data_IF_584736417248
#
_entry.id   IF_584736417248
#
_cell.length_a   1.000
_cell.length_b   1.000
_cell.length_c   1.000
_cell.angle_alpha   90.00
_cell.angle_beta   90.00
_cell.angle_gamma   90.00
#
_symmetry.space_group_name_H-M   'P 1'
#
loop_
_entity.id
_entity.type
_entity.pdbx_description
1 polymer ?
#
# COMPACT_ATOMS: atom_id res chain seq x y z
N UNK A 1 7.06 16.84 -20.91
CA UNK A 1 7.13 17.64 -19.23
C UNK A 1 5.94 18.09 -18.70
N UNK A 2 5.65 16.85 -17.93
CA UNK A 2 4.56 17.17 -17.07
C UNK A 2 5.14 18.31 -16.00
N UNK A 3 4.10 18.94 -15.54
CA UNK A 3 3.94 19.78 -14.47
C UNK A 3 4.18 19.22 -13.61
N UNK A 4 5.45 19.35 -12.63
CA UNK A 4 5.28 19.06 -11.02
C UNK A 4 4.37 19.43 -10.33
N UNK A 5 3.29 19.05 -10.47
CA UNK A 5 2.31 19.34 -9.44
C UNK A 5 2.71 18.83 -8.00
N UNK A 6 3.22 19.95 -7.65
CA UNK A 6 3.54 20.16 -6.45
C UNK A 6 2.31 19.59 -5.27
N UNK A 7 3.00 18.18 -4.82
CA UNK A 7 1.98 17.24 -4.46
C UNK A 7 1.77 18.20 -3.12
N UNK A 8 0.99 19.05 -3.16
CA UNK A 8 0.55 19.80 -2.22
C UNK A 8 -0.77 19.45 -1.10
N UNK A 9 0.24 18.87 0.14
CA UNK A 9 -0.34 18.47 0.76
C UNK A 9 -0.73 17.26 1.47
N UNK A 10 0.75 16.37 1.13
CA UNK A 10 0.91 15.05 2.01
C UNK A 10 0.59 15.39 3.29
N UNK A 11 -0.50 15.23 4.08
CA UNK A 11 -0.25 15.38 5.44
C UNK A 11 0.76 14.77 5.84
N UNK A 12 1.81 15.68 6.83
CA UNK A 12 3.05 15.25 7.60
C UNK A 12 4.14 14.50 6.99
N UNK A 13 4.24 14.82 5.61
CA UNK A 13 5.14 14.07 4.79
C UNK A 13 6.14 14.92 3.88
N UNK A 14 6.38 16.60 4.44
CA UNK A 14 7.28 17.49 3.51
C UNK A 14 8.79 17.25 4.17
N UNK A 15 9.80 17.95 3.46
CA UNK A 15 10.72 18.35 4.27
C UNK A 15 10.79 19.41 5.68
N UNK A 16 11.13 19.18 6.15
CA UNK A 16 10.77 19.68 7.86
C UNK A 16 11.81 21.29 7.51
N UNK A 17 13.30 20.63 7.02
CA UNK A 17 14.30 21.45 7.24
C UNK A 17 15.40 21.04 6.40
N UNK A 18 16.01 21.98 5.53
CA UNK A 18 17.88 21.78 4.91
C UNK A 18 18.74 22.89 5.89
N UNK A 19 19.81 22.05 6.49
CA UNK A 19 20.90 22.93 6.92
C UNK A 19 21.91 22.61 5.99
N UNK A 20 22.18 23.77 5.76
CA UNK A 20 23.97 23.52 5.32
C UNK A 20 24.76 23.82 6.18
N UNK A 21 25.84 22.49 6.50
CA UNK A 21 26.26 22.56 7.88
C UNK A 21 27.65 23.50 7.19
N UNK A 22 28.81 23.43 8.30
CA UNK A 22 30.14 23.37 7.67
C UNK A 22 30.63 22.69 6.57
N UNK A 23 30.48 21.09 7.43
CA UNK A 23 30.93 20.34 6.94
C UNK A 23 30.10 19.16 6.30
N UNK A 24 29.20 19.59 5.51
CA UNK A 24 28.80 18.70 4.91
C UNK A 24 26.11 19.56 5.26
N UNK A 25 25.83 18.62 5.17
CA UNK A 25 24.05 19.07 4.75
C UNK A 25 23.57 18.04 6.08
N UNK A 26 22.57 18.63 6.75
CA UNK A 26 21.52 17.67 7.23
C UNK A 26 20.11 18.32 7.04
N UNK A 27 19.24 17.25 7.21
CA UNK A 27 17.61 17.13 6.08
C UNK A 27 16.54 16.87 6.85
N UNK A 28 15.75 16.88 7.55
CA UNK A 28 15.00 16.38 8.48
C UNK A 28 13.83 16.30 7.30
N UNK A 29 13.03 15.15 7.61
CA UNK A 29 11.54 14.76 7.36
C UNK A 29 10.77 14.35 8.68
N UNK A 30 9.64 14.50 8.20
CA UNK A 30 9.34 13.51 9.72
C UNK A 30 9.35 12.52 10.71
N UNK A 31 9.89 11.36 9.09
CA UNK A 31 10.13 9.61 9.35
C UNK A 31 11.79 9.69 9.79
N UNK A 32 12.69 10.74 9.16
CA UNK A 32 14.10 10.73 9.35
C UNK A 32 14.68 12.17 9.64
N UNK A 33 16.23 11.52 9.80
CA UNK A 33 17.24 12.70 10.06
C UNK A 33 18.00 12.46 9.11
N UNK A 34 18.56 12.71 7.95
CA UNK A 34 19.73 12.41 6.25
C UNK A 34 20.90 13.70 6.96
N UNK A 35 21.56 12.80 7.11
CA UNK A 35 23.17 13.99 7.36
C UNK A 35 24.17 13.17 6.22
N UNK A 36 24.87 13.72 5.29
CA UNK A 36 25.79 14.41 4.41
C UNK A 36 26.94 15.03 4.98
N UNK A 37 27.74 14.23 5.60
CA UNK A 37 29.05 14.82 5.81
C UNK A 37 30.24 15.11 4.03
N UNK A 38 30.59 16.18 4.55
CA UNK A 38 31.89 16.82 3.56
C UNK A 38 32.63 15.59 2.89
N UNK A 39 33.04 14.40 3.39
CA UNK A 39 34.15 13.32 3.26
C UNK A 39 33.33 12.17 2.80
N UNK A 40 31.76 12.48 2.91
CA UNK A 40 30.84 11.78 1.71
C UNK A 40 30.45 10.36 3.18
N UNK A 41 30.38 10.59 4.38
CA UNK A 41 29.67 9.69 5.65
C UNK A 41 28.45 10.31 5.02
N UNK A 42 27.12 9.28 4.97
CA UNK A 42 25.95 9.60 4.81
C UNK A 42 25.77 9.11 5.98
N UNK A 43 24.98 8.94 6.44
CA UNK A 43 23.78 8.79 8.13
C UNK A 43 22.32 8.61 7.70
N UNK A 44 21.59 7.97 7.97
CA UNK A 44 20.29 7.63 8.07
C UNK A 44 19.47 7.67 8.98
N UNK A 45 19.04 8.23 10.24
CA UNK A 45 18.50 8.27 11.43
C UNK A 45 16.68 8.18 11.71
N UNK A 46 16.32 7.30 12.26
CA UNK A 46 15.17 7.07 12.37
C UNK A 46 14.75 8.50 13.21
N UNK A 47 13.35 8.92 13.10
CA UNK A 47 12.78 9.97 14.47
C UNK A 47 11.65 9.13 14.69
N UNK A 48 10.95 8.43 14.27
CA UNK A 48 9.40 8.19 14.56
C UNK A 48 9.57 7.00 15.55
N UNK A 49 9.17 6.83 16.84
CA UNK A 49 9.49 5.93 17.76
C UNK A 49 10.61 5.72 18.42
N UNK A 50 11.46 5.15 18.35
CA UNK A 50 13.24 5.23 18.67
C UNK A 50 13.81 5.47 17.86
N UNK A 51 14.15 6.79 18.22
CA UNK A 51 15.44 7.74 17.66
C UNK A 51 16.71 6.84 17.70
N UNK A 52 16.67 6.01 16.37
CA UNK A 52 18.55 5.16 16.14
C UNK A 52 18.96 5.65 14.93
N UNK A 53 20.74 5.26 14.64
CA UNK A 53 20.55 5.32 13.62
C UNK A 53 20.15 3.89 12.67
N UNK A 54 19.34 4.07 11.72
CA UNK A 54 19.47 3.07 10.76
C UNK A 54 20.33 2.06 10.10
N UNK A 55 21.18 3.00 9.17
CA UNK A 55 21.75 3.01 7.91
C UNK A 55 22.87 4.09 7.89
N UNK A 56 24.08 3.34 7.43
CA UNK A 56 25.11 4.29 6.84
C UNK A 56 26.14 4.03 5.88
N UNK A 57 26.79 4.86 4.99
CA UNK A 57 26.82 4.78 3.35
C UNK A 57 28.18 5.20 3.23
N UNK A 58 29.22 4.84 3.41
CA UNK A 58 30.33 6.01 2.89
C UNK A 58 30.31 5.93 1.38
N UNK A 59 30.03 7.23 0.96
CA UNK A 59 29.81 7.54 -0.46
C UNK A 59 31.59 7.82 -1.20
N UNK A 60 31.81 7.48 -1.78
CA UNK A 60 33.28 7.35 -2.22
C UNK A 60 33.18 8.98 -2.51
N UNK A 61 35.01 8.98 -2.31
CA UNK A 61 35.39 10.51 -2.11
C UNK A 61 35.50 11.61 -3.52
N UNK A 62 35.55 10.88 -4.50
CA UNK A 62 35.60 10.95 -6.01
C UNK A 62 34.49 11.48 -6.43
N UNK A 63 33.09 11.06 -5.39
CA UNK A 63 31.69 11.97 -5.79
C UNK A 63 31.81 13.36 -5.09
N UNK A 64 32.29 13.42 -3.86
CA UNK A 64 32.84 15.28 -3.70
C UNK A 64 33.30 15.94 -4.45
N UNK A 65 32.97 17.52 -4.45
CA UNK A 65 32.17 18.09 -3.23
C UNK A 65 30.56 18.00 -3.76
N UNK A 66 29.98 17.60 -2.53
CA UNK A 66 28.72 17.77 -2.19
C UNK A 66 28.07 19.15 -2.81
N UNK A 67 27.18 19.78 -3.43
CA UNK A 67 26.55 20.49 -3.13
C UNK A 67 25.25 20.72 -3.37
N UNK A 68 23.75 21.78 -2.77
CA UNK A 68 22.77 21.49 -2.71
C UNK A 68 22.21 22.06 -4.49
N UNK A 69 21.75 21.56 -4.94
CA UNK A 69 20.98 21.82 -6.17
C UNK A 69 19.79 22.44 -5.87
N UNK A 70 18.79 21.71 -5.24
CA UNK A 70 17.41 22.44 -4.90
C UNK A 70 17.16 21.93 -3.75
N UNK A 71 15.80 22.45 -3.27
CA UNK A 71 15.07 22.35 -2.15
C UNK A 71 13.55 22.87 -2.68
N UNK A 72 12.74 21.78 -2.11
CA UNK A 72 11.17 22.28 -2.14
C UNK A 72 11.19 21.58 -0.63
N UNK A 73 9.12 21.60 -0.40
CA UNK A 73 8.97 21.11 1.34
C UNK A 73 8.70 19.66 0.84
N UNK A 74 8.49 19.27 -0.44
CA UNK A 74 8.79 17.58 -0.78
C UNK A 74 10.17 17.08 -1.18
N UNK A 75 10.88 17.92 -1.53
CA UNK A 75 12.12 17.12 -1.48
C UNK A 75 13.40 18.25 -1.58
N UNK A 76 14.77 17.55 -1.21
CA UNK A 76 16.26 18.08 -1.03
C UNK A 76 17.38 17.37 -2.37
N UNK A 77 17.50 17.86 -3.27
CA UNK A 77 18.27 17.50 -4.47
C UNK A 77 19.70 17.75 -3.48
N UNK A 78 20.66 16.77 -3.70
CA UNK A 78 21.90 17.14 -3.78
C UNK A 78 22.95 16.39 -4.91
N UNK A 79 23.60 16.94 -5.61
CA UNK A 79 24.49 16.68 -6.20
C UNK A 79 25.99 16.53 -5.65
N UNK A 80 26.64 15.26 -6.12
CA UNK A 80 27.97 14.91 -6.02
C UNK A 80 28.46 14.71 -7.39
N UNK A 81 29.85 14.72 -7.64
CA UNK A 81 30.06 14.28 -8.78
C UNK A 81 30.09 12.76 -9.30
N UNK A 82 29.03 12.74 -10.34
CA UNK A 82 28.69 11.50 -10.75
C UNK A 82 27.50 10.62 -10.43
N UNK A 83 26.79 11.30 -9.38
CA UNK A 83 25.82 11.14 -8.42
C UNK A 83 24.99 11.96 -7.60
N UNK A 84 23.50 11.92 -7.82
CA UNK A 84 22.66 12.75 -7.75
C UNK A 84 21.75 11.67 -6.34
N UNK A 85 21.61 12.65 -5.23
CA UNK A 85 21.12 12.09 -4.36
C UNK A 85 19.84 12.75 -4.02
N UNK A 86 18.54 12.50 -4.33
CA UNK A 86 17.14 13.12 -3.74
C UNK A 86 16.54 12.21 -2.36
N UNK A 87 16.11 13.49 -1.45
CA UNK A 87 15.90 13.02 -0.43
C UNK A 87 14.24 13.73 -0.76
N UNK A 88 13.27 12.63 -0.23
CA UNK A 88 11.88 12.92 -0.86
C UNK A 88 11.27 13.24 1.10
N UNK A 89 10.11 14.02 0.89
CA UNK A 89 9.56 14.00 2.53
C UNK A 89 8.94 13.19 3.23
N UNK A 90 8.75 12.12 2.66
CA UNK A 90 8.39 10.54 2.94
C UNK A 90 9.19 9.96 3.55
N UNK A 91 10.24 10.18 3.65
CA UNK A 91 11.60 9.06 3.61
C UNK A 91 12.55 8.38 2.69
N UNK A 92 11.99 9.17 1.72
CA UNK A 92 12.84 7.67 0.56
C UNK A 92 13.50 8.68 0.00
N UNK A 93 15.40 7.82 -0.05
CA UNK A 93 16.16 8.49 -0.67
C UNK A 93 16.22 7.86 -2.16
N UNK A 94 16.92 8.45 -3.12
CA UNK A 94 16.99 8.11 -4.51
C UNK A 94 18.62 8.43 -4.65
N UNK A 95 18.82 7.86 -5.07
CA UNK A 95 20.38 7.50 -5.98
C UNK A 95 20.12 7.03 -7.08
N UNK A 96 20.73 8.18 -7.59
CA UNK A 96 20.82 8.23 -9.46
C UNK A 96 22.50 8.75 -9.80
N UNK A 97 23.31 7.65 -10.17
CA UNK A 97 24.02 7.42 -10.86
C UNK A 97 23.98 7.79 -11.84
N UNK A 98 25.64 8.82 -12.99
CA UNK A 98 25.33 8.94 -14.28
C UNK A 98 26.43 7.83 -14.47
N UNK A 99 27.62 7.35 -13.72
CA UNK A 99 28.39 6.44 -13.81
C UNK A 99 28.16 5.19 -13.62
N UNK A 100 29.08 3.99 -13.24
CA UNK A 100 28.86 2.83 -12.64
C UNK A 100 29.77 3.40 -11.11
N UNK A 101 28.89 3.30 -10.06
CA UNK A 101 29.25 3.71 -8.84
C UNK A 101 28.62 2.31 -7.97
N UNK A 102 29.29 1.85 -6.92
CA UNK A 102 29.17 1.09 -5.88
C UNK A 102 28.62 1.74 -4.61
N UNK A 103 27.47 1.57 -4.45
CA UNK A 103 26.91 2.06 -3.23
C UNK A 103 26.83 0.35 -1.68
N UNK A 104 27.60 0.89 -0.53
CA UNK A 104 27.43 -0.12 0.45
C UNK A 104 27.01 0.31 1.38
N UNK A 105 25.73 0.05 2.09
CA UNK A 105 25.07 0.19 3.20
C UNK A 105 25.06 -0.87 4.68
N UNK A 106 25.77 0.31 5.89
CA UNK A 106 26.20 -0.93 6.73
C UNK A 106 24.87 -0.41 7.59
N UNK A 107 24.27 -1.69 8.05
CA UNK A 107 23.10 -1.68 9.15
C UNK A 107 23.31 -1.51 10.63
N UNK A 108 22.46 -0.86 11.22
CA UNK A 108 22.58 -0.50 12.89
C UNK A 108 21.35 -0.95 13.62
N UNK A 109 20.92 -2.03 12.71
CA UNK A 109 19.70 -2.96 13.84
C UNK A 109 19.88 -4.25 13.13
N UNK A 110 18.96 -5.06 14.36
CA UNK A 110 18.76 -5.90 13.78
C UNK A 110 18.24 -6.59 13.34
N UNK A 111 17.94 -7.06 12.01
CA UNK A 111 16.48 -7.26 11.20
C UNK A 111 16.19 -8.64 11.74
N UNK A 112 14.79 -8.55 12.14
CA UNK A 112 13.80 -9.75 12.77
C UNK A 112 13.42 -10.24 11.62
N UNK A 113 12.88 -9.40 10.53
CA UNK A 113 12.39 -9.63 9.47
C UNK A 113 13.48 -9.54 8.26
N UNK A 114 13.49 -10.46 7.26
CA UNK A 114 13.76 -9.42 6.22
C UNK A 114 13.68 -10.59 4.76
N UNK A 115 13.57 -9.60 3.63
CA UNK A 115 13.04 -10.42 2.42
C UNK A 115 13.71 -9.59 1.45
N UNK A 116 14.49 -10.82 0.06
CA UNK A 116 14.78 -10.11 -1.21
C UNK A 116 13.89 -10.87 -2.18
N UNK A 117 13.55 -10.03 -2.35
CA UNK A 117 12.72 -10.16 -4.34
C UNK A 117 13.38 -9.28 -5.21
N UNK A 118 14.18 -9.88 -6.16
CA UNK A 118 14.35 -9.28 -7.50
C UNK A 118 15.54 -8.39 -7.23
N UNK A 119 16.21 -8.91 -6.35
CA UNK A 119 17.29 -7.68 -5.48
C UNK A 119 17.12 -6.49 -4.86
N UNK A 120 15.69 -6.22 -4.75
CA UNK A 120 15.05 -5.89 -3.75
C UNK A 120 15.32 -6.31 -2.12
N UNK A 121 15.21 -5.90 -1.37
CA UNK A 121 15.63 -5.93 -0.12
C UNK A 121 14.84 -5.42 1.23
N UNK A 122 14.05 -5.96 2.23
CA UNK A 122 13.20 -4.87 2.92
C UNK A 122 13.99 -6.18 4.18
N UNK A 123 14.37 -4.97 5.24
CA UNK A 123 15.15 -4.95 6.77
C UNK A 123 14.44 -4.70 7.59
N UNK A 124 13.89 -5.20 8.58
CA UNK A 124 12.35 -4.97 9.47
C UNK A 124 12.52 -5.39 10.51
N UNK A 125 12.69 -4.63 11.45
CA UNK A 125 12.62 -5.18 13.18
C UNK A 125 11.05 -4.75 13.72
N UNK A 126 11.15 -4.88 14.69
CA UNK A 126 9.69 -4.11 15.58
C UNK A 126 9.25 -2.72 15.77
N UNK A 127 10.70 -2.34 15.31
CA UNK A 127 10.83 -0.72 16.39
C UNK A 127 10.95 -0.03 14.86
N UNK A 128 10.86 -0.74 13.26
CA UNK A 128 11.13 -0.01 12.12
C UNK A 128 12.22 -0.95 11.12
N UNK A 129 12.44 -0.26 10.31
CA UNK A 129 13.58 -0.50 9.68
C UNK A 129 13.79 0.27 7.86
N UNK A 130 14.68 -0.40 7.10
CA UNK A 130 14.50 0.35 6.07
C UNK A 130 14.14 -0.91 4.51
N UNK A 131 14.11 -0.20 3.16
CA UNK A 131 13.79 -1.10 2.49
C UNK A 131 14.89 -0.50 0.92
N UNK A 132 15.54 -1.41 0.11
CA UNK A 132 16.02 -1.11 -0.89
C UNK A 132 15.57 -1.33 -1.95
N UNK A 133 15.36 -0.98 -2.78
CA UNK A 133 14.44 -0.86 -4.11
C UNK A 133 15.46 -0.20 -5.10
N UNK A 134 16.07 -1.27 -6.38
CA UNK A 134 16.34 -1.28 -7.72
C UNK A 134 15.57 -0.85 -9.02
N UNK A 135 15.68 -0.05 -9.59
CA UNK A 135 14.59 0.43 -10.57
C UNK A 135 15.74 0.60 -11.89
N UNK A 136 15.42 0.10 -12.58
CA UNK A 136 14.54 -0.98 -12.99
C UNK A 136 14.83 -2.59 -12.07
N UNK A 137 13.85 -3.05 -12.16
CA UNK A 137 13.95 -3.95 -11.07
C UNK A 137 14.03 -5.33 -11.86
N UNK A 138 15.19 -5.92 -11.29
CA UNK A 138 15.86 -6.99 -12.01
C UNK A 138 15.57 -8.31 -11.57
N UNK A 139 14.99 -9.35 -12.41
CA UNK A 139 14.36 -11.02 -11.83
C UNK A 139 15.96 -11.81 -11.02
N UNK A 140 15.17 -11.86 -9.92
CA UNK A 140 15.98 -12.79 -9.34
C UNK A 140 15.02 -13.64 -8.19
N UNK A 141 15.71 -14.65 -7.41
CA UNK A 141 14.88 -15.86 -6.88
C UNK A 141 14.67 -15.19 -5.60
N UNK A 142 13.44 -15.44 -4.89
CA UNK A 142 12.74 -14.99 -3.37
C UNK A 142 14.00 -15.59 -2.74
N UNK A 143 14.24 -14.73 -1.57
CA UNK A 143 15.19 -15.46 -0.86
C UNK A 143 15.16 -14.37 0.58
N UNK A 144 15.36 -15.15 1.25
CA UNK A 144 14.88 -15.02 2.85
C UNK A 144 16.12 -14.60 3.69
N UNK A 145 16.35 -13.23 4.10
CA UNK A 145 18.03 -13.29 4.42
C UNK A 145 17.59 -13.78 5.97
N UNK A 146 18.79 -14.62 6.22
CA UNK A 146 19.02 -14.95 7.58
C UNK A 146 19.80 -13.80 8.48
N UNK A 147 19.76 -12.97 9.66
CA UNK A 147 20.80 -12.74 9.87
C UNK A 147 20.23 -11.40 10.75
N UNK A 148 21.32 -11.09 12.11
CA UNK A 148 21.04 -10.23 12.98
C UNK A 148 21.44 -8.57 12.58
N UNK A 149 22.73 -8.77 11.69
CA UNK A 149 23.68 -7.71 11.26
C UNK A 149 23.29 -7.73 9.72
N UNK A 150 23.82 -6.66 9.20
CA UNK A 150 23.44 -6.76 7.23
C UNK A 150 24.25 -6.02 6.75
N UNK A 151 24.71 -6.43 6.01
CA UNK A 151 26.01 -5.28 4.92
C UNK A 151 25.06 -5.36 3.44
N UNK A 152 25.20 -4.12 2.77
CA UNK A 152 24.04 -4.54 1.30
C UNK A 152 24.65 -3.71 0.65
N UNK A 153 25.04 -4.29 -0.87
CA UNK A 153 26.11 -3.62 -1.86
C UNK A 153 25.34 -3.60 -2.64
N UNK A 154 25.57 -2.53 -3.76
CA UNK A 154 24.30 -2.23 -4.91
C UNK A 154 25.38 -1.74 -6.40
N UNK A 155 25.57 -2.43 -7.22
CA UNK A 155 26.59 -1.98 -8.17
C UNK A 155 25.37 -1.58 -9.14
N UNK A 156 25.32 -0.18 -9.29
CA UNK A 156 24.50 0.66 -10.35
C UNK A 156 25.04 1.46 -11.30
N UNK A 157 24.23 1.25 -12.55
CA UNK A 157 25.16 2.01 -13.80
C UNK A 157 24.38 3.26 -13.86
N UNK A 158 24.71 3.90 -14.66
CA UNK A 158 23.87 5.10 -15.05
C UNK A 158 22.25 5.25 -15.78
N UNK A 159 21.96 3.87 -16.03
CA UNK A 159 20.43 3.53 -15.89
C UNK A 159 19.87 3.41 -14.65
N UNK A 160 20.30 3.14 -13.46
CA UNK A 160 19.19 2.80 -12.25
C UNK A 160 19.46 3.68 -11.69
N UNK A 161 18.45 3.34 -11.00
CA UNK A 161 18.13 4.38 -9.65
C UNK A 161 18.35 3.50 -8.48
N UNK A 162 18.44 3.79 -7.53
CA UNK A 162 18.42 2.89 -6.06
C UNK A 162 17.39 3.64 -4.99
N UNK A 163 16.72 3.05 -4.53
CA UNK A 163 15.56 3.77 -3.94
C UNK A 163 15.94 3.17 -2.52
N UNK A 164 15.98 3.58 -1.55
CA UNK A 164 16.39 3.37 0.09
C UNK A 164 15.09 4.27 0.73
N UNK A 165 14.27 3.33 1.59
CA UNK A 165 12.76 3.59 1.92
C UNK A 165 13.19 3.25 3.39
N UNK A 166 12.59 4.49 4.14
CA UNK A 166 12.86 4.12 5.56
C UNK A 166 11.24 3.85 6.48
N UNK A 167 11.08 3.01 7.35
CA UNK A 167 9.81 2.08 7.19
C UNK A 167 9.92 2.27 8.82
N UNK A 168 9.26 3.60 9.69
CA UNK A 168 9.00 3.73 11.12
C UNK A 168 7.76 3.07 11.29
N UNK A 169 7.80 2.82 12.98
CA UNK A 169 6.20 2.75 13.43
C UNK A 169 5.59 3.90 13.30
N UNK A 170 4.55 3.30 12.71
CA UNK A 170 3.57 4.43 12.97
C UNK A 170 2.78 4.36 14.06
N UNK A 171 2.22 5.92 14.49
CA UNK A 171 1.40 5.74 16.01
C UNK A 171 0.32 4.84 15.22
N UNK A 172 -0.37 4.39 16.06
CA UNK A 172 -1.43 3.30 15.86
C UNK A 172 -3.09 4.15 16.07
N UNK A 173 -3.84 3.96 15.01
CA UNK A 173 -5.05 4.42 14.96
C UNK A 173 -6.21 3.31 15.35
N UNK A 174 -6.52 3.30 16.59
CA UNK A 174 -7.12 1.93 16.59
C UNK A 174 -8.58 2.32 16.42
N UNK A 175 -9.03 3.42 16.58
CA UNK A 175 -10.66 3.75 16.55
C UNK A 175 -10.70 3.76 14.79
N UNK A 176 -9.86 4.15 13.94
CA UNK A 176 -10.08 4.41 12.44
C UNK A 176 -10.12 3.35 11.50
N UNK A 177 -11.66 2.62 11.14
CA UNK A 177 -12.53 2.23 10.42
C UNK A 177 -12.35 0.27 10.61
N UNK A 178 -13.29 -0.75 11.60
CA UNK A 178 -13.03 -1.73 12.52
C UNK A 178 -12.66 -3.20 10.72
N UNK A 179 -13.84 -2.62 9.99
CA UNK A 179 -14.18 -3.70 8.89
C UNK A 179 -14.98 -2.96 7.87
N UNK A 180 -14.18 -3.57 6.07
CA UNK A 180 -14.95 -3.28 5.37
C UNK A 180 -15.67 -4.29 4.77
N UNK A 181 -16.55 -3.89 3.80
CA UNK A 181 -17.21 -5.10 2.60
C UNK A 181 -17.18 -4.65 1.48
N UNK A 182 -16.50 -5.45 0.95
CA UNK A 182 -16.86 -5.66 -0.53
C UNK A 182 -17.89 -6.22 -1.06
N UNK A 183 -18.80 -6.12 -2.17
CA UNK A 183 -19.67 -6.22 -2.90
C UNK A 183 -19.42 -6.69 -4.49
N UNK A 184 -18.52 -7.93 -4.25
CA UNK A 184 -18.21 -8.46 -5.76
C UNK A 184 -19.42 -9.06 -6.76
N UNK A 185 -20.39 -7.99 -6.81
CA UNK A 185 -21.85 -8.65 -7.39
C UNK A 185 -20.90 -9.70 -9.16
N UNK A 186 -21.67 -10.31 -9.00
CA UNK A 186 -21.57 -10.96 -10.69
C UNK A 186 -22.31 -10.14 -11.28
N UNK A 187 -22.41 -10.05 -12.76
CA UNK A 187 -22.80 -8.85 -13.91
C UNK A 187 -24.67 -8.89 -13.25
N UNK A 188 -24.96 -9.51 -13.17
CA UNK A 188 -26.50 -9.89 -12.46
C UNK A 188 -27.22 -9.01 -11.49
N UNK A 189 -26.15 -9.33 -10.46
CA UNK A 189 -26.40 -8.30 -9.28
C UNK A 189 -25.23 -7.75 -8.85
N UNK A 190 -25.02 -6.48 -9.56
CA UNK A 190 -23.78 -5.23 -9.19
C UNK A 190 -24.10 -4.79 -7.94
N UNK A 191 -24.75 -4.73 -7.23
CA UNK A 191 -25.67 -3.59 -6.75
C UNK A 191 -26.02 -4.26 -5.08
N UNK A 192 -25.56 -4.06 -3.99
CA UNK A 192 -26.32 -4.62 -2.92
C UNK A 192 -27.42 -4.23 -2.59
N UNK A 193 -28.23 -5.17 -1.91
CA UNK A 193 -29.66 -5.34 -1.14
C UNK A 193 -29.30 -4.12 -0.30
N UNK A 194 -30.58 -3.54 0.05
CA UNK A 194 -31.19 -2.66 1.43
C UNK A 194 -30.72 -3.51 2.71
N UNK A 195 -31.27 -4.86 2.80
CA UNK A 195 -30.93 -5.53 3.59
C UNK A 195 -29.66 -6.16 4.03
N UNK A 196 -28.47 -6.62 2.67
CA UNK A 196 -27.28 -6.32 3.02
C UNK A 196 -26.44 -5.44 3.56
N UNK A 197 -26.69 -4.09 2.69
CA UNK A 197 -26.27 -2.68 3.57
C UNK A 197 -26.11 -2.75 5.26
N UNK A 198 -28.13 -2.65 5.07
CA UNK A 198 -28.44 -2.99 6.67
C UNK A 198 -27.68 -3.82 7.81
N UNK A 199 -27.39 -5.01 7.34
CA UNK A 199 -26.71 -5.79 7.55
C UNK A 199 -25.12 -5.55 8.14
N UNK A 200 -24.72 -5.69 6.97
CA UNK A 200 -22.93 -4.76 7.28
C UNK A 200 -22.73 -3.50 7.96
N UNK A 201 -23.40 -2.85 7.52
CA UNK A 201 -23.70 -1.60 8.72
C UNK A 201 -23.51 -2.10 10.18
N UNK A 202 -24.01 -3.26 10.69
CA UNK A 202 -23.84 -3.15 12.22
C UNK A 202 -22.45 -3.42 12.34
N UNK A 203 -21.51 -3.74 11.52
CA UNK A 203 -20.32 -4.24 11.84
C UNK A 203 -19.05 -3.81 11.02
N UNK A 204 -19.27 -3.14 9.68
CA UNK A 204 -18.45 -2.58 8.40
C UNK A 204 -18.83 -0.82 8.87
N UNK A 205 -17.70 0.03 8.49
CA UNK A 205 -17.59 0.87 8.55
C UNK A 205 -17.34 1.55 6.86
N UNK A 206 -17.27 0.38 5.95
CA UNK A 206 -16.76 0.75 4.69
C UNK A 206 -17.44 -0.09 3.58
N UNK A 207 -18.41 0.34 2.95
CA UNK A 207 -19.16 -0.07 1.64
C UNK A 207 -18.24 -0.05 0.41
N UNK A 208 -17.63 -1.43 -0.07
CA UNK A 208 -17.43 -1.03 -1.62
C UNK A 208 -18.01 -1.87 -2.60
N UNK A 209 -17.93 -1.37 -3.68
CA UNK A 209 -18.74 -2.02 -5.21
C UNK A 209 -17.97 -1.95 -6.13
N UNK A 210 -17.84 -3.71 -6.38
CA UNK A 210 -17.28 -3.69 -7.52
C UNK A 210 -17.16 -3.87 -8.74
N UNK A 211 -18.34 -4.25 -8.92
CA UNK A 211 -18.97 -3.98 -10.40
C UNK A 211 -19.94 -3.61 -11.37
N UNK A 212 -19.79 -2.26 -10.21
CA UNK A 212 -21.53 -1.37 -10.74
C UNK A 212 -21.24 -0.26 -11.94
N UNK A 213 -20.09 -0.66 -12.69
CA UNK A 213 -20.16 0.66 -13.67
C UNK A 213 -20.02 -0.39 -15.04
N UNK A 214 -20.64 0.88 -15.89
CA UNK A 214 -21.79 0.52 -17.56
C UNK A 214 -20.35 -0.02 -18.10
N UNK A 215 -21.08 -0.82 -19.07
CA UNK A 215 -19.86 -1.56 -19.87
C UNK A 215 -19.92 -1.31 -21.74
N UNK A 216 -19.47 -0.54 -22.24
CA UNK A 216 -19.33 -0.27 -23.09
C UNK A 216 -19.47 -0.88 -24.58
N UNK A 217 -19.61 -2.46 -23.91
CA UNK A 217 -19.29 -3.03 -25.15
C UNK A 217 -20.50 -3.82 -25.41
N UNK A 218 -21.28 -3.87 -26.78
CA UNK A 218 -22.26 -4.03 -26.80
C UNK A 218 -22.32 -5.91 -27.15
N UNK A 219 -21.28 -6.45 -26.53
CA UNK A 219 -20.99 -8.28 -27.19
C UNK A 219 -20.11 -8.76 -25.91
N UNK A 220 -20.96 -9.10 -24.89
CA UNK A 220 -21.02 -9.88 -23.90
C UNK A 220 -19.94 -11.31 -24.71
N UNK A 221 -19.75 -11.40 -25.76
CA UNK A 221 -20.20 -12.37 -26.63
C UNK A 221 -18.42 -13.72 -26.91
N UNK A 222 -17.48 -13.02 -26.19
CA UNK A 222 -16.38 -14.14 -26.30
C UNK A 222 -15.65 -14.15 -24.95
N UNK A 223 -16.10 -15.12 -24.21
CA UNK A 223 -15.30 -15.65 -22.93
C UNK A 223 -14.01 -16.18 -23.57
N UNK A 224 -12.94 -16.02 -23.89
CA UNK A 224 -11.43 -16.70 -24.28
C UNK A 224 -12.30 -17.98 -23.58
N UNK A 225 -11.59 -19.34 -24.13
CA UNK A 225 -11.56 -20.30 -23.63
C UNK A 225 -10.76 -20.18 -22.34
N UNK A 226 -11.29 -20.72 -21.22
CA UNK A 226 -10.85 -20.73 -19.73
C UNK A 226 -11.07 -19.72 -19.23
N UNK A 227 -11.78 -18.53 -19.13
CA UNK A 227 -11.82 -17.26 -19.05
C UNK A 227 -13.12 -17.38 -17.60
N UNK A 228 -12.91 -16.90 -16.55
CA UNK A 228 -13.73 -16.98 -15.71
C UNK A 228 -15.02 -15.92 -15.38
N UNK A 229 -14.18 -14.51 -16.30
CA UNK A 229 -15.07 -13.70 -16.22
C UNK A 229 -15.38 -13.19 -17.71
N UNK A 230 -16.53 -12.47 -18.25
CA UNK A 230 -16.35 -11.97 -19.53
C UNK A 230 -15.27 -10.78 -19.82
N UNK A 231 -15.03 -10.37 -21.10
CA UNK A 231 -14.52 -9.52 -21.44
C UNK A 231 -15.08 -8.77 -22.43
N UNK A 232 -15.31 -7.35 -22.53
CA UNK A 232 -14.29 -6.45 -20.88
C UNK A 232 -14.86 -6.71 -19.43
N UNK A 233 -13.86 -6.86 -18.50
CA UNK A 233 -14.57 -6.07 -17.33
C UNK A 233 -15.68 -4.55 -17.13
N UNK A 234 -16.28 -4.91 -16.06
CA UNK A 234 -17.28 -3.62 -15.83
C UNK A 234 -15.93 -2.76 -15.72
N UNK A 235 -14.55 -3.11 -14.82
CA UNK A 235 -13.43 -2.26 -14.38
C UNK A 235 -12.76 -1.58 -15.82
N UNK A 236 -13.02 -2.45 -16.68
CA UNK A 236 -11.95 -2.08 -17.92
C UNK A 236 -12.94 -1.29 -19.16
N UNK A 237 -13.58 -0.16 -18.10
CA UNK A 237 -13.98 1.22 -18.73
C UNK A 237 -13.06 2.14 -18.71
N UNK A 238 -13.24 2.44 -19.91
CA UNK A 238 -12.79 4.12 -20.34
C UNK A 238 -13.29 5.37 -19.45
N UNK A 239 -14.75 5.34 -19.41
CA UNK A 239 -15.50 5.83 -18.57
C UNK A 239 -15.92 5.42 -17.70
N UNK A 240 -15.80 5.47 -16.16
CA UNK A 240 -17.00 5.01 -15.17
C UNK A 240 -18.36 5.56 -14.38
N UNK A 241 -18.92 4.92 -15.57
CA UNK A 241 -20.77 5.09 -15.46
C UNK A 241 -21.20 4.30 -15.16
N UNK A 242 -22.35 4.69 -13.44
CA UNK A 242 -22.57 3.84 -13.13
C UNK A 242 -23.51 3.00 -13.95
N UNK A 243 -23.48 1.44 -14.14
CA UNK A 243 -24.33 0.49 -14.98
C UNK A 243 -26.10 1.02 -14.72
N UNK A 244 -26.34 1.50 -13.22
CA UNK A 244 -28.07 1.63 -12.85
C UNK A 244 -27.52 2.83 -11.77
N UNK A 245 -27.79 4.09 -12.53
CA UNK A 245 -27.54 5.05 -11.66
C UNK A 245 -28.03 5.30 -10.71
N UNK A 246 -29.77 4.99 -10.42
CA UNK A 246 -30.65 4.96 -9.34
C UNK A 246 -29.95 3.57 -8.36
N UNK A 247 -29.85 2.81 -8.76
CA UNK A 247 -28.90 1.40 -7.97
C UNK A 247 -27.88 2.33 -7.13
N UNK A 248 -26.95 2.66 -7.75
CA UNK A 248 -26.22 3.17 -7.62
C UNK A 248 -25.75 4.33 -6.57
N UNK A 249 -26.71 5.04 -6.67
CA UNK A 249 -27.16 6.36 -5.58
C UNK A 249 -27.80 5.76 -4.11
N UNK A 250 -28.92 4.70 -4.48
CA UNK A 250 -29.46 4.07 -3.70
C UNK A 250 -28.05 3.61 -2.33
N UNK A 251 -27.54 2.72 -3.41
CA UNK A 251 -26.67 1.90 -2.36
C UNK A 251 -25.75 3.29 -1.71
N UNK A 252 -25.46 4.20 -2.32
CA UNK A 252 -24.64 5.24 -1.67
C UNK A 252 -25.34 5.83 -0.64
N UNK A 253 -26.65 6.19 -1.09
CA UNK A 253 -27.05 7.43 0.20
C UNK A 253 -27.75 6.44 1.50
N UNK A 254 -27.98 5.34 1.18
CA UNK A 254 -28.37 3.80 2.05
C UNK A 254 -26.62 3.92 3.58
N UNK A 255 -25.75 3.34 2.17
CA UNK A 255 -24.37 3.35 3.25
C UNK A 255 -24.25 4.75 3.89
N UNK A 256 -24.56 6.25 3.47
CA UNK A 256 -24.18 7.32 4.55
C UNK A 256 -25.43 7.18 5.31
N UNK A 257 -26.51 6.93 5.19
CA UNK A 257 -27.65 7.06 5.81
C UNK A 257 -27.07 6.30 7.09
N UNK A 258 -26.06 4.95 7.00
CA UNK A 258 -25.90 4.17 7.99
C UNK A 258 -24.91 4.38 8.76
N UNK A 259 -23.98 5.86 8.46
CA UNK A 259 -23.28 6.21 8.82
C UNK A 259 -21.73 5.32 7.98
N UNK A 260 -22.18 4.29 7.25
CA UNK A 260 -20.94 3.80 6.91
C UNK A 260 -20.36 4.82 5.36
N UNK A 261 -18.81 4.78 4.92
CA UNK A 261 -18.39 5.61 4.18
C UNK A 261 -18.18 4.19 2.90
N UNK A 262 -18.97 4.93 1.29
CA UNK A 262 -18.98 4.69 0.54
C UNK A 262 -17.75 4.39 -0.69
N UNK A 263 -17.38 3.55 -1.06
CA UNK A 263 -15.77 3.50 -1.95
C UNK A 263 -15.84 2.80 -3.26
N UNK A 264 -15.99 3.29 -4.51
CA UNK A 264 -16.54 2.32 -5.47
C UNK A 264 -15.34 1.81 -5.92
N UNK A 265 -15.06 0.31 -6.79
CA UNK A 265 -13.90 0.63 -7.30
C UNK A 265 -13.95 1.27 -8.82
N UNK A 266 -12.35 1.75 -8.34
CA UNK A 266 -11.46 2.23 -9.97
C UNK A 266 -10.33 1.88 -9.95
N UNK A 267 -9.85 0.79 -10.58
CA UNK A 267 -9.02 0.38 -10.81
C UNK A 267 -7.71 1.74 -11.59
N UNK A 268 -6.27 2.29 -11.43
CA UNK A 268 -5.32 2.66 -12.67
C UNK A 268 -4.96 2.04 -13.61
N UNK A 269 -5.06 0.32 -12.50
CA UNK A 269 -4.39 -0.26 -13.98
C UNK A 269 -5.29 -1.38 -14.79
N UNK A 270 -6.48 -1.44 -14.33
CA UNK A 270 -7.35 -1.76 -15.75
C UNK A 270 -7.91 -1.10 -16.30
N UNK A 271 -8.42 0.48 -15.87
CA UNK A 271 -8.86 1.35 -16.69
C UNK A 271 -8.69 1.76 -17.80
N UNK A 272 -9.41 1.60 -18.45
CA UNK A 272 -9.01 2.30 -20.18
C UNK A 272 -9.25 3.38 -20.59
N UNK A 273 -9.63 4.09 -19.35
CA UNK A 273 -9.70 5.65 -19.09
C UNK A 273 -8.48 6.46 -19.77
N UNK A 274 -8.31 7.69 -21.03
CA UNK A 274 -7.60 7.90 -21.64
C UNK A 274 -6.22 9.05 -20.23
N UNK A 275 -6.84 9.32 -19.86
CA UNK A 275 -6.64 10.32 -18.40
C UNK A 275 -7.37 9.38 -17.08
N UNK A 276 -6.50 8.93 -16.27
CA UNK A 276 -7.19 8.33 -15.18
C UNK A 276 -7.77 9.31 -13.88
N UNK A 277 -6.40 10.44 -14.13
CA UNK A 277 -6.64 11.31 -13.27
C UNK A 277 -7.85 12.14 -13.31
N UNK A 278 -8.01 12.69 -14.52
CA UNK A 278 -9.28 13.31 -14.73
C UNK A 278 -10.51 12.31 -14.63
N UNK A 279 -10.44 11.22 -14.56
CA UNK A 279 -11.35 10.15 -14.16
C UNK A 279 -11.67 10.25 -12.96
N UNK A 280 -10.60 10.00 -12.06
CA UNK A 280 -11.03 10.08 -10.61
C UNK A 280 -11.45 11.19 -10.07
N UNK A 281 -11.22 12.21 -10.69
CA UNK A 281 -12.02 13.68 -9.72
C UNK A 281 -12.99 13.85 -10.64
N UNK A 282 -13.51 13.13 -11.39
CA UNK A 282 -15.11 13.19 -12.08
C UNK A 282 -15.84 12.19 -11.31
N UNK A 283 -15.37 11.18 -10.81
CA UNK A 283 -15.87 10.47 -10.24
C UNK A 283 -15.93 10.81 -9.04
N UNK A 284 -15.13 11.44 -8.32
CA UNK A 284 -15.35 12.11 -6.70
C UNK A 284 -16.04 12.96 -6.86
N UNK A 285 -16.56 14.07 -7.71
CA UNK A 285 -16.50 14.80 -7.53
C UNK A 285 -18.73 14.74 -8.15
N UNK A 286 -18.93 14.15 -9.28
CA UNK A 286 -20.26 13.59 -9.68
C UNK A 286 -20.92 12.99 -8.60
N UNK A 287 -20.19 12.00 -8.48
CA UNK A 287 -20.87 11.03 -7.52
C UNK A 287 -20.68 11.02 -5.98
N UNK A 288 -20.28 12.15 -5.37
CA UNK A 288 -20.09 12.61 -4.06
C UNK A 288 -19.58 11.09 -3.43
N UNK A 289 -18.44 10.19 -3.78
CA UNK A 289 -17.88 9.35 -3.20
C UNK A 289 -17.36 9.54 -2.18
N UNK A 290 -16.99 8.55 -1.15
CA UNK A 290 -15.78 8.51 0.23
C UNK A 290 -14.31 8.62 -0.08
N UNK A 291 -14.25 7.94 -1.61
CA UNK A 291 -12.94 7.28 -1.96
C UNK A 291 -12.99 6.40 -3.07
N UNK A 292 -12.03 6.02 -2.80
CA UNK A 292 -11.39 5.07 -4.08
C UNK A 292 -11.08 3.40 -3.41
N UNK A 293 -11.47 2.43 -4.09
CA UNK A 293 -10.57 1.50 -4.26
C UNK A 293 -10.07 1.00 -5.85
N UNK A 294 -8.63 0.52 -5.37
CA UNK A 294 -7.37 0.34 -6.15
C UNK A 294 -7.34 -1.08 -6.21
N UNK A 295 -7.70 -2.04 -6.77
CA UNK A 295 -7.40 -2.88 -7.58
C UNK A 295 -6.20 -3.41 -8.24
N UNK A 296 -5.33 -4.03 -7.53
CA UNK A 296 -4.26 -4.38 -8.85
C UNK A 296 -3.12 -3.24 -8.43
N UNK A 297 -2.21 -3.76 -8.23
CA UNK A 297 -1.05 -2.73 -8.28
C UNK A 297 -0.61 -2.15 -9.65
N UNK A 298 0.11 -1.05 -9.62
CA UNK A 298 0.64 -0.19 -10.57
C UNK A 298 2.53 -0.06 -10.30
N UNK A 299 2.69 -0.31 -11.43
CA UNK A 299 4.14 -0.17 -11.54
C UNK A 299 5.10 -1.59 -11.04
N UNK A 300 4.36 -2.85 -11.60
CA UNK A 300 4.45 -3.93 -10.72
C UNK A 300 5.40 -4.21 -11.71
N UNK A 301 5.40 -4.20 -13.12
CA UNK A 301 6.31 -5.21 -13.85
C UNK A 301 7.72 -4.88 -13.95
N UNK A 302 8.33 -3.53 -13.72
CA UNK A 302 10.26 -3.54 -13.64
C UNK A 302 10.37 -2.33 -12.61
N UNK A 303 9.21 -1.65 -12.77
CA UNK A 303 9.54 -0.08 -12.43
C UNK A 303 8.16 0.69 -11.39
N UNK A 304 9.21 0.36 -10.01
CA UNK A 304 8.03 1.20 -9.26
C UNK A 304 7.93 2.52 -9.02
N UNK A 305 9.08 3.27 -10.10
CA UNK A 305 8.74 4.57 -10.31
C UNK A 305 6.94 5.23 -10.31
N UNK A 306 7.01 4.49 -11.29
CA UNK A 306 5.33 4.96 -12.29
C UNK A 306 4.17 4.52 -10.71
N UNK A 307 4.35 3.95 -10.12
CA UNK A 307 3.28 3.40 -9.17
C UNK A 307 3.36 4.28 -7.65
N UNK A 308 4.58 4.76 -7.63
CA UNK A 308 5.33 5.85 -6.59
C UNK A 308 4.26 7.20 -7.23
N UNK A 309 4.39 7.32 -8.06
CA UNK A 309 4.26 8.92 -8.59
C UNK A 309 2.64 8.87 -8.91
N UNK A 310 2.13 7.80 -9.77
CA UNK A 310 0.92 7.57 -9.06
C UNK A 310 0.24 7.78 -8.48
N UNK A 311 0.53 6.99 -7.11
CA UNK A 311 -0.16 6.69 -5.90
C UNK A 311 -0.08 7.59 -5.04
N UNK A 312 0.90 9.06 -4.93
CA UNK A 312 0.98 10.23 -4.76
C UNK A 312 0.36 11.11 -5.65
N UNK A 313 -0.11 11.22 -6.63
CA UNK A 313 -1.03 12.27 -7.50
C UNK A 313 -2.38 11.80 -7.08
N UNK A 314 -2.77 10.18 -7.19
CA UNK A 314 -4.13 9.87 -6.90
C UNK A 314 -4.17 10.49 -5.14
N UNK A 315 -3.15 10.21 -4.54
CA UNK A 315 -3.65 10.70 -3.11
C UNK A 315 -3.92 12.47 -2.54
N UNK A 316 -3.11 13.14 -3.92
CA UNK A 316 -3.22 14.42 -3.74
C UNK A 316 -4.64 14.88 -4.53
N UNK A 317 -4.91 14.02 -5.36
CA UNK A 317 -6.43 14.51 -5.94
C UNK A 317 -7.81 13.80 -5.04
N UNK A 318 -7.41 13.03 -3.95
CA UNK A 318 -8.50 12.03 -2.94
C UNK A 318 -8.77 13.10 -2.09
N UNK A 319 -7.67 14.06 -1.49
CA UNK A 319 -7.57 14.83 -0.30
C UNK A 319 -7.70 14.10 0.84
N UNK A 320 -8.90 14.50 1.59
CA UNK A 320 -8.64 13.43 2.84
C UNK A 320 -9.93 12.22 2.92
N UNK A 321 -10.36 12.02 1.29
CA UNK A 321 -11.26 10.88 1.09
C UNK A 321 -10.10 9.62 1.27
N UNK A 322 -10.73 8.50 1.66
CA UNK A 322 -10.04 7.36 1.22
C UNK A 322 -9.73 6.48 0.36
N UNK A 323 -8.43 6.24 0.69
CA UNK A 323 -7.76 5.19 -0.52
C UNK A 323 -7.62 3.32 -0.26
N UNK A 324 -8.02 2.89 -0.82
CA UNK A 324 -7.65 1.38 -0.38
C UNK A 324 -7.41 0.88 -1.67
N UNK A 325 -6.04 0.02 -0.98
CA UNK A 325 -5.04 -0.45 -2.39
C UNK A 325 -5.17 -1.87 -2.17
N UNK A 326 -5.49 -2.58 -3.48
CA UNK A 326 -5.49 -4.06 -3.11
C UNK A 326 -4.35 -4.31 -3.85
N UNK A 327 -3.03 -4.64 -3.30
CA UNK A 327 -2.25 -5.38 -4.43
C UNK A 327 -1.43 -6.76 -4.79
N UNK A 328 -2.95 -7.50 -5.30
CA UNK A 328 -3.06 -8.48 -5.77
C UNK A 328 -2.22 -8.97 -7.25
N UNK A 329 -1.57 -7.89 -7.71
CA UNK A 329 -1.38 -8.58 -9.51
C UNK A 329 0.24 -7.58 -9.04
N UNK A 330 0.96 -7.78 -7.98
CA UNK A 330 2.60 -7.70 -7.72
C UNK A 330 3.19 -8.41 -8.65
N UNK A 331 4.59 -8.81 -8.88
CA UNK A 331 5.18 -9.26 -9.73
C UNK A 331 5.33 -10.63 -9.34
N UNK A 332 4.55 -11.74 -9.90
CA UNK A 332 4.10 -12.93 -9.89
C UNK A 332 2.81 -12.84 -9.05
N UNK A 333 2.31 -12.29 -8.52
CA UNK A 333 0.87 -12.22 -7.86
C UNK A 333 1.40 -12.57 -6.54
N UNK A 334 2.47 -12.77 -6.03
CA UNK A 334 3.09 -12.68 -4.80
C UNK A 334 2.68 -11.89 -3.58
N UNK A 335 2.17 -11.05 -3.33
CA UNK A 335 2.55 -10.02 -2.02
C UNK A 335 3.74 -10.36 -1.54
N UNK A 336 4.96 -10.49 -2.19
CA UNK A 336 6.06 -10.56 -1.46
C UNK A 336 6.40 -9.46 -1.55
N UNK A 337 6.41 -8.48 -1.95
CA UNK A 337 7.39 -6.95 -1.79
C UNK A 337 6.46 -6.30 -1.32
N UNK A 338 6.90 -5.80 0.33
CA UNK A 338 5.86 -4.85 0.52
C UNK A 338 6.71 -3.54 0.31
N UNK A 339 5.69 -2.41 0.08
CA UNK A 339 6.55 -1.22 -1.08
C UNK A 339 6.00 -0.34 0.59
N UNK A 340 7.18 0.48 1.27
CA UNK A 340 6.02 1.17 2.48
C UNK A 340 6.47 2.54 1.82
N UNK A 341 6.96 3.34 0.60
CA UNK A 341 6.79 4.22 -0.02
C UNK A 341 5.56 4.64 -0.67
N UNK A 342 5.01 3.52 -1.49
CA UNK A 342 3.77 3.54 -2.59
C UNK A 342 2.17 2.93 -0.87
N UNK A 343 2.72 2.20 -0.21
CA UNK A 343 1.33 1.84 0.87
C UNK A 343 1.25 3.16 2.19
N UNK A 344 2.67 3.74 2.49
CA UNK A 344 2.24 5.16 2.91
C UNK A 344 1.16 6.03 2.62
N UNK A 345 0.62 6.27 1.41
CA UNK A 345 -0.06 7.04 0.69
C UNK A 345 -1.63 6.58 0.84
N UNK A 346 -1.62 4.79 1.32
CA UNK A 346 -2.90 4.50 1.15
C UNK A 346 -3.72 4.73 2.44
N UNK A 347 -4.73 4.28 2.76
CA UNK A 347 -5.83 4.05 3.98
C UNK A 347 -5.92 2.82 4.51
N UNK A 348 -6.11 1.93 3.63
CA UNK A 348 -6.15 0.74 3.79
C UNK A 348 -5.17 -0.14 2.92
N UNK A 349 -4.70 -1.03 2.83
CA UNK A 349 -3.57 -1.93 2.58
C UNK A 349 -3.91 -3.33 2.33
N UNK A 350 -4.09 -3.84 1.07
CA UNK A 350 -4.60 -5.39 1.27
C UNK A 350 -3.28 -6.13 0.57
N UNK A 351 -2.17 -6.72 0.88
CA UNK A 351 -1.83 -7.68 0.46
C UNK A 351 -1.54 -8.37 -0.32
N UNK A 352 -2.16 -9.00 -1.36
CA UNK A 352 -2.51 -10.29 -1.99
C UNK A 352 -3.59 -10.54 -1.27
N UNK A 353 -4.24 -11.89 -2.07
CA UNK A 353 -5.59 -12.35 -1.24
C UNK A 353 -4.88 -13.70 -0.79
N UNK A 354 -5.60 -13.63 0.55
CA UNK A 354 -5.15 -15.25 1.28
C UNK A 354 -3.45 -15.77 1.79
N UNK A 355 -3.49 -16.45 2.44
CA UNK A 355 -1.67 -16.69 3.00
C UNK A 355 -1.00 -17.84 1.44
N UNK A 356 -1.70 -17.87 0.61
CA UNK A 356 -1.72 -18.44 -0.54
C UNK A 356 -0.21 -18.51 -1.08
N UNK A 357 0.53 -17.82 -0.36
CA UNK A 357 2.35 -17.39 -1.00
C UNK A 357 2.97 -17.96 -0.74
N UNK A 358 3.13 -18.97 -0.03
CA UNK A 358 4.78 -20.01 0.55
C UNK A 358 4.99 -19.06 1.97
N UNK A 359 4.27 -17.71 2.60
CA UNK A 359 5.06 -17.40 3.97
C UNK A 359 4.18 -18.29 4.57
N UNK A 360 4.81 -18.46 5.81
CA UNK A 360 3.93 -18.77 6.84
C UNK A 360 2.99 -17.20 7.30
N UNK A 361 1.93 -17.66 7.68
CA UNK A 361 0.94 -16.93 8.17
C UNK A 361 1.39 -15.44 9.09
N UNK A 362 1.78 -15.99 9.97
CA UNK A 362 2.72 -14.76 10.87
C UNK A 362 3.50 -14.11 10.34
N UNK A 363 4.49 -15.04 9.15
CA UNK A 363 5.21 -13.94 8.40
C UNK A 363 4.26 -13.17 7.69
N UNK A 364 3.52 -13.76 6.67
CA UNK A 364 2.72 -12.79 5.55
C UNK A 364 1.42 -11.57 6.74
N UNK A 365 1.64 -11.78 7.54
CA UNK A 365 0.48 -10.75 8.06
C UNK A 365 1.65 -9.91 9.01
N UNK A 366 2.74 -10.17 8.64
CA UNK A 366 3.83 -8.74 9.56
C UNK A 366 4.58 -7.98 7.97
N UNK A 367 4.34 -8.36 7.14
CA UNK A 367 4.48 -7.71 6.16
C UNK A 367 3.08 -6.89 5.61
N UNK A 368 2.20 -7.26 6.04
CA UNK A 368 0.42 -6.97 5.63
C UNK A 368 0.50 -5.66 6.41
N UNK A 369 1.24 -5.74 7.76
CA UNK A 369 1.04 -5.04 8.97
C UNK A 369 1.55 -3.60 8.99
N UNK A 370 0.38 -2.49 9.00
CA UNK A 370 0.59 -1.23 8.77
C UNK A 370 1.29 -0.15 10.11
N UNK A 371 2.18 -1.11 10.68
CA UNK A 371 3.22 -0.50 11.86
C UNK A 371 4.63 -0.46 11.30
N UNK A 372 4.79 -0.89 10.03
CA UNK A 372 6.19 -0.57 9.54
C UNK A 372 5.71 0.78 7.98
N UNK A 373 4.89 1.49 8.60
CA UNK A 373 4.24 2.21 7.33
C UNK A 373 4.37 4.05 8.03
N UNK A 374 4.76 4.83 7.25
CA UNK A 374 5.02 5.85 7.61
C UNK A 374 3.93 7.22 8.04
N UNK A 375 2.67 6.59 7.26
CA UNK A 375 1.12 7.05 6.88
C UNK A 375 0.69 6.41 8.28
N UNK A 376 -1.03 6.86 8.54
CA UNK A 376 -1.93 6.39 8.90
C UNK A 376 -2.89 4.98 8.38
N UNK A 377 -2.19 3.89 7.03
CA UNK A 377 -2.83 3.19 7.10
C UNK A 377 -2.75 2.07 7.79
N UNK A 378 -4.07 1.09 7.18
CA UNK A 378 -4.34 -0.09 7.48
C UNK A 378 -4.12 -1.24 7.12
N UNK A 379 -3.39 -2.48 7.49
CA UNK A 379 -3.73 -3.55 6.81
C UNK A 379 -4.87 -4.31 6.95
N UNK A 380 -5.22 -4.55 5.70
CA UNK A 380 -6.37 -5.57 5.76
C UNK A 380 -6.02 -7.08 5.54
N UNK A 381 -6.72 -7.94 5.79
CA UNK A 381 -6.76 -9.55 5.27
C UNK A 381 -8.18 -9.87 4.85
N UNK A 382 -7.85 -10.00 3.74
CA UNK A 382 -9.06 -10.74 2.41
C UNK A 382 -8.88 -12.43 2.92
N UNK A 383 -10.24 -12.97 3.15
CA UNK A 383 -10.25 -13.62 3.61
C UNK A 383 -11.87 -14.54 2.94
N UNK A 384 -10.84 -15.13 1.25
CA UNK A 384 -11.57 -16.07 0.27
C UNK A 384 -11.64 -17.45 0.74
N UNK A 385 -13.11 -17.73 0.46
CA UNK A 385 -12.87 -19.26 -0.27
C UNK A 385 -12.28 -19.58 -1.38
N UNK A 386 -11.43 -20.39 -1.59
CA UNK A 386 -10.55 -20.82 -3.06
C UNK A 386 -11.24 -20.36 -4.21
N UNK A 387 -10.61 -19.91 -4.94
CA UNK A 387 -10.19 -19.51 -6.51
C UNK A 387 -9.65 -21.29 -6.98
N UNK A 388 -9.67 -22.04 -6.41
CA UNK A 388 -9.32 -23.14 -6.48
C UNK A 388 -9.40 -24.39 -5.42
N UNK A 389 -9.27 -25.62 -6.63
CA UNK A 389 -10.23 -26.62 -5.63
C UNK A 389 -8.51 -27.13 -4.90
N UNK A 390 -7.63 -26.83 -4.68
CA UNK A 390 -6.84 -27.04 -3.77
C UNK A 390 -6.84 -27.03 -2.29
N UNK A 391 -6.68 -27.76 -2.00
CA UNK A 391 -6.74 -28.24 -0.32
C UNK A 391 -5.87 -27.16 0.77
N UNK A 392 -7.08 -26.80 1.83
CA UNK A 392 -6.41 -25.96 2.50
C UNK A 392 -6.62 -24.43 1.99
N UNK A 393 -7.84 -23.99 1.15
CA UNK A 393 -8.20 -22.60 0.95
C UNK A 393 -9.53 -22.48 0.92
N UNK A 394 -10.44 -23.80 2.16
CA UNK A 394 -11.28 -23.74 2.28
C UNK A 394 -12.51 -22.64 3.90
N UNK A 395 -11.32 -21.90 3.23
CA UNK A 395 -12.36 -20.92 4.63
C UNK A 395 -12.45 -19.38 4.04
N UNK A 396 -14.26 -19.43 4.84
CA UNK A 396 -15.23 -18.54 4.39
C UNK A 396 -15.35 -17.38 5.50
N UNK A 397 -14.82 -17.92 6.51
CA UNK A 397 -15.03 -16.59 7.94
C UNK A 397 -13.41 -17.41 8.93
N UNK A 398 -12.82 -16.14 9.07
CA UNK A 398 -11.61 -16.47 9.62
C UNK A 398 -11.92 -17.01 11.01
N UNK A 399 -11.19 -18.42 11.69
CA UNK A 399 -10.72 -18.67 12.94
C UNK A 399 -10.69 -17.66 13.86
N UNK A 400 -10.93 -18.58 14.84
CA UNK A 400 -10.72 -17.83 16.41
C UNK A 400 -8.97 -17.21 16.66
N UNK A 401 -8.07 -18.41 16.06
CA UNK A 401 -6.92 -17.65 16.21
C UNK A 401 -6.54 -16.62 14.80
N UNK A 402 -6.89 -17.13 13.73
CA UNK A 402 -6.99 -16.14 12.67
C UNK A 402 -7.07 -14.44 13.29
N UNK A 403 -8.66 -14.19 13.95
CA UNK A 403 -8.52 -13.27 14.22
C UNK A 403 -7.91 -12.28 15.46
N UNK A 404 -7.15 -13.17 16.37
CA UNK A 404 -6.24 -13.18 17.59
C UNK A 404 -4.79 -12.18 16.68
N UNK A 405 -4.24 -13.20 15.70
CA UNK A 405 -3.17 -13.22 14.87
C UNK A 405 -3.59 -11.58 14.55
N UNK A 406 -4.55 -11.60 13.42
CA UNK A 406 -5.07 -10.25 12.62
C UNK A 406 -5.06 -9.07 13.45
N UNK A 407 -5.37 -9.33 14.41
CA UNK A 407 -5.85 -8.10 15.65
C UNK A 407 -4.33 -7.95 16.07
N UNK A 408 -3.60 -8.56 16.61
CA UNK A 408 -2.47 -8.21 17.33
C UNK A 408 -1.69 -8.15 16.78
N UNK A 409 -1.43 -7.67 15.20
CA UNK A 409 -0.89 -7.36 14.05
C UNK A 409 -1.34 -6.00 13.49
N UNK A 410 -2.80 -5.46 14.29
CA UNK A 410 -3.15 -4.31 13.88
C UNK A 410 -3.97 -4.50 12.59
N UNK A 411 -3.57 -5.77 11.95
CA UNK A 411 -5.11 -6.11 10.91
C UNK A 411 -6.08 -5.76 10.82
N UNK A 412 -7.53 -5.52 9.92
CA UNK A 412 -8.44 -5.73 9.69
C UNK A 412 -8.88 -6.45 8.74
N UNK A 413 -9.99 -6.93 8.37
CA UNK A 413 -10.35 -7.86 7.46
C UNK A 413 -11.45 -7.38 6.84
N UNK A 414 -11.16 -7.40 5.16
CA UNK A 414 -12.11 -7.53 4.22
C UNK A 414 -12.99 -8.56 4.38
N UNK A 415 -14.06 -8.05 5.30
CA UNK A 415 -15.41 -8.82 4.55
C UNK A 415 -16.21 -9.00 3.36
N UNK A 416 -16.33 -10.23 2.43
CA UNK A 416 -16.77 -10.21 1.34
C UNK A 416 -18.32 -10.56 1.44
N UNK A 417 -19.51 -10.19 1.05
CA UNK A 417 -20.89 -9.92 1.57
C UNK A 417 -21.42 -9.64 -0.50
N UNK A 418 -21.77 -10.89 -0.74
CA UNK A 418 -22.63 -10.65 -2.20
C UNK A 418 -23.40 -11.51 -2.59
N UNK A 419 -24.61 -11.54 -3.19
CA UNK A 419 -25.24 -12.52 -3.84
C UNK A 419 -24.86 -13.10 -4.94
N UNK A 420 -24.86 -14.30 -4.94
CA UNK A 420 -24.02 -14.85 -6.54
C UNK A 420 -22.38 -15.16 -5.65
N UNK A 421 -21.82 -14.26 -4.98
CA UNK A 421 -20.20 -14.74 -4.60
C UNK A 421 -20.25 -15.98 -3.97
N UNK A 422 -18.66 -16.39 -4.49
CA UNK A 422 -18.43 -17.34 -4.02
C UNK A 422 -17.50 -16.99 -2.74
N UNK A 423 -17.61 -17.55 -2.02
CA UNK A 423 -17.12 -17.55 -0.64
C UNK A 423 -17.90 -15.98 0.56
N UNK A 424 -18.84 -15.97 -0.03
CA UNK A 424 -19.61 -14.87 0.74
C UNK A 424 -19.75 -14.96 2.08
N UNK A 425 -19.24 -14.13 2.89
CA UNK A 425 -19.55 -14.71 4.74
C UNK A 425 -20.93 -14.98 4.95
N UNK A 426 -22.11 -14.16 4.69
CA UNK A 426 -23.25 -14.47 5.26
C UNK A 426 -23.80 -15.69 4.83
N UNK A 427 -23.21 -16.85 4.07
CA UNK A 427 -23.47 -17.91 3.87
C UNK A 427 -23.07 -19.00 5.03
N UNK A 428 -22.15 -18.46 5.79
CA UNK A 428 -21.82 -19.43 6.96
C UNK A 428 -22.14 -18.13 8.64
N UNK A 429 -23.88 -18.41 8.17
CA UNK A 429 -24.73 -17.50 9.40
C UNK A 429 -23.84 -17.96 10.79
N UNK A 430 -23.65 -19.25 11.25
CA UNK A 430 -23.02 -19.69 12.55
C UNK A 430 -21.46 -19.24 12.68
N UNK A 431 -20.69 -19.54 11.83
CA UNK A 431 -19.29 -18.84 11.62
C UNK A 431 -19.25 -17.23 11.81
N UNK A 432 -20.02 -17.11 11.10
CA UNK A 432 -20.21 -15.36 11.14
C UNK A 432 -20.53 -14.86 12.05
N UNK A 433 -21.76 -15.20 13.17
CA UNK A 433 -21.77 -15.24 14.06
C UNK A 433 -20.83 -15.71 15.54
N UNK A 434 -20.51 -16.34 15.50
CA UNK A 434 -19.26 -16.43 16.22
C UNK A 434 -17.66 -15.64 15.66
N UNK A 435 -18.06 -15.33 14.33
CA UNK A 435 -16.47 -14.37 14.18
C UNK A 435 -16.88 -12.96 14.86
N UNK A 436 -18.35 -12.17 13.94
CA UNK A 436 -18.42 -11.00 15.21
C UNK A 436 -18.45 -10.98 16.59
N UNK A 437 -18.70 -11.76 17.22
CA UNK A 437 -19.13 -11.85 18.62
C UNK A 437 -17.44 -11.60 19.30
N UNK A 438 -16.54 -12.64 18.68
CA UNK A 438 -15.22 -12.64 19.17
C UNK A 438 -14.40 -11.66 18.50
N UNK A 439 -14.46 -10.97 17.56
CA UNK A 439 -13.63 -9.91 16.51
C UNK A 439 -13.88 -8.66 17.88
N UNK A 440 -15.18 -8.18 17.98
CA UNK A 440 -15.61 -7.40 18.66
C UNK A 440 -15.11 -7.43 20.18
N UNK A 441 -14.86 -8.85 20.98
CA UNK A 441 -14.58 -9.16 21.88
C UNK A 441 -13.48 -8.77 22.34
N UNK A 442 -12.08 -9.24 21.28
CA UNK A 442 -10.83 -9.03 21.29
C UNK A 442 -10.26 -7.70 20.70
N UNK A 443 -11.21 -6.93 20.28
CA UNK A 443 -10.93 -5.70 19.95
C UNK A 443 -11.26 -4.73 21.28
N UNK A 444 -11.77 -4.86 21.58
CA UNK A 444 -12.73 -4.10 23.22
C UNK A 444 -11.14 -4.03 24.48
N UNK A 445 -10.64 -5.53 24.18
CA UNK A 445 -9.91 -6.29 25.05
C UNK A 445 -8.38 -5.21 24.79
N UNK A 446 -7.91 -5.37 23.26
CA UNK A 446 -7.09 -4.54 22.75
C UNK A 446 -6.51 -2.68 22.81
N UNK A 447 -8.29 -2.24 23.18
CA UNK A 447 -8.67 -0.93 22.99
C UNK A 447 -8.42 -0.53 24.50
N UNK A 448 -8.70 -1.84 25.41
CA UNK A 448 -8.34 -1.13 26.90
C UNK A 448 -7.15 -1.26 27.03
N UNK A 449 -6.00 -2.39 26.66
CA UNK A 449 -4.62 -2.21 27.17
C UNK A 449 -4.05 -1.22 27.04
N UNK A 450 -4.70 -0.50 25.34
CA UNK A 450 -3.63 0.38 24.86
C UNK A 450 -3.91 1.96 25.65
N UNK A 451 -5.64 1.89 26.37
CA UNK A 451 -5.43 2.83 27.05
C UNK A 451 -4.65 2.88 28.74
N UNK A 452 -4.24 1.90 29.03
CA UNK A 452 -3.26 1.34 30.13
C UNK A 452 -1.91 1.77 29.85
N UNK A 453 -1.27 2.49 28.79
CA UNK A 453 -0.24 2.45 28.41
C UNK A 453 0.33 4.00 28.87
#
# INVERSE_FOLDING_TARGET
>A
MGSEIEDVALMGMGIESVQVLKEGFEILTPGTKVTLEADGMLTVQQRIGVERKLLSCQLSSHLAPWRLERWTPFRCVLQGNGLTLTIQGDSVLIFAPSQHTILTFDGHFEAKYAQEVRGNRLLLDPMGGCGFFVIPSRPTEFKKLENSSWNVSYHLTRWDELWVSVCPPRARDEEKYFLSIAHEGDLKYPYPSSELIRSAAKHCQILTVHSGWEIDAPQWSVNPPGATYPHPRPWETDRHIPANPKEFFRVRDEAHRLGMKFIPYLSPLYSNAPDIFAEMERVLKEYEVDGLYFDGWIGERDDFRAGYYLIRRARAILGDRLLYLHSSTEPYGTCRVYLPFVYGYADFVLSGESSRFGLGIEEFLQYTVSQHQISNSVGMWCYYGSWSDEPGYHFNVPTTEHIKMALSNHIRFWRTEGEGQVGSWHKFPEELARFDREYYTYLAKIKKDSKIK
#
